data_IF_185320569134
#
_entry.id   IF_185320569134
#
_cell.length_a   1.000
_cell.length_b   1.000
_cell.length_c   1.000
_cell.angle_alpha   90.00
_cell.angle_beta   90.00
_cell.angle_gamma   90.00
#
_symmetry.space_group_name_H-M   'P 1'
#
loop_
_entity.id
_entity.type
_entity.pdbx_description
1 polymer ?
#
# COMPACT_ATOMS: atom_id res chain seq x y z
N UNK A 1 16.96 -34.85 -9.59
CA UNK A 1 16.72 -36.53 -8.56
C UNK A 1 16.31 -35.80 -7.20
N UNK A 2 16.30 -34.57 -6.54
CA UNK A 2 16.02 -33.79 -5.52
C UNK A 2 14.02 -33.61 -5.94
N UNK A 3 13.97 -33.03 -6.74
CA UNK A 3 12.43 -32.89 -7.09
C UNK A 3 11.58 -34.45 -7.35
N UNK A 4 11.91 -35.10 -7.28
CA UNK A 4 10.90 -36.33 -7.87
C UNK A 4 10.19 -36.78 -6.68
N UNK A 5 11.54 -36.31 -5.70
CA UNK A 5 11.55 -37.10 -4.57
C UNK A 5 10.50 -36.03 -3.57
N UNK A 6 10.49 -34.73 -3.62
CA UNK A 6 10.30 -34.20 -3.08
C UNK A 6 8.49 -33.88 -3.08
N UNK A 7 8.60 -33.80 -4.98
CA UNK A 7 7.06 -34.45 -4.96
C UNK A 7 5.94 -35.74 -4.63
N UNK A 8 7.10 -36.42 -4.72
CA UNK A 8 6.74 -38.10 -3.94
C UNK A 8 6.23 -37.55 -2.52
N UNK A 9 7.02 -36.96 -1.41
CA UNK A 9 6.50 -36.38 -0.11
C UNK A 9 5.25 -35.98 0.06
N UNK A 10 5.49 -34.74 -0.52
CA UNK A 10 4.38 -33.57 -0.90
C UNK A 10 2.70 -34.23 -1.01
N UNK A 11 2.81 -35.60 -1.78
CA UNK A 11 1.79 -36.46 -2.53
C UNK A 11 1.09 -37.23 -1.26
N UNK A 12 2.31 -37.99 -0.23
CA UNK A 12 1.95 -38.53 0.36
C UNK A 12 1.37 -38.23 1.89
N UNK A 13 1.96 -36.62 1.85
CA UNK A 13 1.31 -35.51 2.72
C UNK A 13 0.06 -35.52 2.92
N UNK A 14 -0.24 -35.10 1.47
CA UNK A 14 -1.07 -34.90 0.73
C UNK A 14 -2.54 -35.13 1.44
N UNK A 15 -2.93 -36.59 1.80
CA UNK A 15 -3.96 -37.16 2.24
C UNK A 15 -4.21 -36.97 4.01
N UNK A 16 -3.07 -35.83 4.67
CA UNK A 16 -3.47 -35.50 5.86
C UNK A 16 -3.74 -33.91 5.89
N UNK A 17 -3.24 -33.65 4.43
CA UNK A 17 -3.80 -31.86 4.30
C UNK A 17 -4.97 -31.26 3.78
N UNK A 18 -5.97 -30.88 4.88
CA UNK A 18 -7.34 -29.98 4.45
C UNK A 18 -6.75 -29.17 2.96
N UNK A 19 -7.67 -28.99 1.85
CA UNK A 19 -7.54 -28.33 1.02
C UNK A 19 -6.32 -28.68 0.16
N UNK A 20 -5.83 -29.79 0.11
CA UNK A 20 -4.51 -29.50 -0.75
C UNK A 20 -5.08 -29.55 -1.77
N UNK A 21 -4.00 -29.03 -3.09
CA UNK A 21 -4.69 -28.89 -4.62
C UNK A 21 -2.95 -28.90 -5.17
N UNK A 22 -2.75 -29.63 -6.17
CA UNK A 22 -2.40 -29.23 -7.41
C UNK A 22 -2.47 -28.23 -8.35
N UNK A 23 -2.11 -26.71 -7.94
CA UNK A 23 -2.19 -25.54 -9.12
C UNK A 23 -1.43 -25.56 -10.94
N UNK A 24 -0.17 -26.04 -10.27
CA UNK A 24 0.60 -26.21 -11.23
C UNK A 24 1.63 -27.39 -11.29
N UNK A 25 2.45 -28.42 -12.02
CA UNK A 25 2.97 -29.04 -12.06
C UNK A 25 4.52 -28.62 -10.80
N UNK A 26 4.87 -27.11 -10.43
CA UNK A 26 5.96 -27.08 -9.26
C UNK A 26 5.13 -25.98 -8.35
N UNK A 27 3.90 -25.93 -8.09
CA UNK A 27 2.95 -25.82 -7.42
C UNK A 27 1.82 -25.87 -6.39
N UNK A 28 1.79 -26.41 -5.51
CA UNK A 28 0.39 -26.72 -4.94
C UNK A 28 0.00 -26.04 -3.87
N UNK A 29 -0.77 -25.72 -3.57
CA UNK A 29 -1.76 -24.91 -1.93
C UNK A 29 -2.33 -26.40 -0.86
N UNK A 30 -2.56 -25.68 0.33
CA UNK A 30 -3.45 -26.66 0.83
C UNK A 30 -3.76 -25.56 1.84
N UNK A 31 -5.07 -26.06 2.95
CA UNK A 31 -4.86 -25.06 3.72
C UNK A 31 -3.41 -25.10 5.04
N UNK A 32 -3.00 -24.54 5.77
CA UNK A 32 -1.79 -23.93 6.63
C UNK A 32 -2.21 -25.11 7.70
N UNK A 33 -1.56 -26.46 8.04
CA UNK A 33 -1.48 -27.52 9.21
C UNK A 33 -1.00 -26.68 10.72
N UNK A 34 -0.22 -26.03 10.08
CA UNK A 34 0.46 -25.02 11.69
C UNK A 34 -0.49 -24.03 12.14
N UNK A 35 -1.02 -23.03 11.68
CA UNK A 35 -1.81 -21.87 11.90
C UNK A 35 -3.84 -22.07 11.71
N UNK A 36 -3.60 -23.22 11.27
CA UNK A 36 -5.49 -23.57 10.60
C UNK A 36 -6.03 -22.78 10.06
N UNK A 37 -5.27 -21.65 9.05
CA UNK A 37 -5.42 -20.76 8.44
C UNK A 37 -6.42 -20.11 8.43
N UNK A 38 -7.80 -19.66 8.79
CA UNK A 38 -8.87 -18.97 8.82
C UNK A 38 -10.08 -19.63 9.62
N UNK A 39 -10.37 -19.44 10.98
CA UNK A 39 -11.12 -19.67 11.75
C UNK A 39 -12.42 -19.29 11.08
N UNK A 40 -13.16 -18.78 10.82
CA UNK A 40 -14.42 -17.93 10.21
C UNK A 40 -14.48 -18.81 8.74
N UNK A 41 -13.55 -19.03 7.59
CA UNK A 41 -13.49 -19.67 6.50
C UNK A 41 -12.66 -20.91 6.28
N UNK A 42 -13.41 -21.78 6.51
CA UNK A 42 -12.98 -23.24 6.42
C UNK A 42 -12.18 -23.46 4.95
N UNK A 43 -12.64 -22.72 3.84
CA UNK A 43 -12.32 -22.76 2.85
C UNK A 43 -10.90 -22.36 1.74
N UNK A 44 -10.29 -21.34 2.97
CA UNK A 44 -9.15 -20.58 2.94
C UNK A 44 -7.86 -21.77 2.90
N UNK A 45 -7.33 -21.64 1.64
CA UNK A 45 -6.22 -22.48 1.67
C UNK A 45 -4.86 -21.38 1.19
N UNK A 46 -4.25 -20.55 2.67
CA UNK A 46 -2.86 -19.86 1.91
C UNK A 46 -1.55 -20.56 2.02
N UNK A 47 -1.50 -21.80 3.24
CA UNK A 47 0.16 -23.01 2.60
C UNK A 47 -0.36 -23.12 0.94
N UNK A 48 1.16 -22.81 0.70
CA UNK A 48 1.93 -22.94 -0.29
C UNK A 48 3.36 -24.01 -0.74
N UNK A 49 3.43 -25.05 -1.31
CA UNK A 49 4.16 -25.77 -1.89
C UNK A 49 4.97 -25.48 -3.18
N UNK A 50 6.11 -24.72 -3.17
CA UNK A 50 6.52 -24.24 -4.54
C UNK A 50 8.29 -25.08 -5.14
N UNK A 51 8.66 -25.08 -6.14
CA UNK A 51 9.70 -25.67 -6.48
C UNK A 51 10.34 -24.19 -6.29
N UNK A 52 11.81 -24.20 -5.67
CA UNK A 52 12.94 -22.72 -6.44
C UNK A 52 14.02 -24.19 -6.49
N UNK A 53 14.68 -23.51 -7.71
CA UNK A 53 16.04 -24.92 -8.10
C UNK A 53 15.44 -25.98 -8.23
N UNK A 54 16.15 -27.07 -7.72
CA UNK A 54 15.51 -28.63 -7.55
C UNK A 54 14.93 -29.29 -6.37
N UNK A 55 14.50 -28.02 -5.48
CA UNK A 55 14.26 -28.66 -3.89
C UNK A 55 12.63 -27.96 -3.74
N UNK A 56 11.57 -28.42 -3.02
CA UNK A 56 10.45 -27.70 -2.74
C UNK A 56 10.31 -27.13 -1.28
N UNK A 57 9.96 -26.16 -0.99
CA UNK A 57 9.56 -25.45 0.38
C UNK A 57 7.83 -25.23 0.44
N UNK A 58 7.55 -24.68 1.45
CA UNK A 58 6.62 -24.72 1.85
C UNK A 58 6.62 -23.09 2.80
N UNK A 59 5.15 -22.64 2.37
CA UNK A 59 5.25 -20.87 2.86
C UNK A 59 3.67 -20.82 2.80
N UNK A 60 3.58 -20.20 4.44
CA UNK A 60 1.96 -19.75 4.51
C UNK A 60 2.00 -18.76 4.80
N UNK A 61 1.06 -17.49 3.91
CA UNK A 61 0.75 -16.30 3.68
C UNK A 61 -0.08 -15.71 5.20
N UNK A 62 -0.82 -16.71 5.33
CA UNK A 62 -1.30 -16.13 7.04
C UNK A 62 -0.71 -15.95 8.20
N UNK A 63 0.46 -17.00 8.55
CA UNK A 63 0.79 -16.78 9.77
C UNK A 63 2.35 -16.60 8.86
N UNK A 64 3.07 -16.62 8.21
CA UNK A 64 4.35 -16.23 7.79
C UNK A 64 5.14 -17.42 7.96
N UNK A 65 5.28 -18.25 7.90
CA UNK A 65 5.83 -19.33 8.25
C UNK A 65 6.52 -20.13 7.14
N UNK A 66 7.81 -19.99 7.08
CA UNK A 66 8.30 -20.83 5.51
C UNK A 66 9.20 -22.03 6.08
N UNK A 67 9.51 -23.04 5.28
CA UNK A 67 10.17 -23.82 6.09
C UNK A 67 10.72 -24.50 4.72
N UNK A 68 12.05 -25.28 4.74
CA UNK A 68 12.38 -26.49 3.63
C UNK A 68 10.87 -27.62 3.63
N UNK A 69 10.68 -28.36 2.70
CA UNK A 69 10.12 -29.90 3.15
C UNK A 69 10.60 -30.64 4.23
N UNK A 70 11.61 -30.92 4.53
CA UNK A 70 12.26 -31.85 5.52
C UNK A 70 11.22 -30.84 6.68
N UNK A 71 11.50 -30.33 6.68
CA UNK A 71 11.35 -28.68 8.53
C UNK A 71 9.76 -28.63 8.16
N UNK A 72 8.88 -28.73 7.20
CA UNK A 72 7.13 -28.99 7.24
C UNK A 72 6.96 -30.31 7.32
N UNK A 73 7.39 -31.37 6.97
CA UNK A 73 7.10 -32.72 7.27
C UNK A 73 7.58 -33.27 8.44
N UNK A 74 8.87 -32.53 9.06
CA UNK A 74 8.82 -32.81 11.21
C UNK A 74 7.61 -32.30 11.82
N UNK A 75 7.04 -31.01 10.94
CA UNK A 75 6.03 -30.90 11.88
C UNK A 75 4.42 -31.34 11.09
N UNK A 76 4.04 -31.97 10.42
CA UNK A 76 2.66 -33.06 10.05
C UNK A 76 3.22 -34.14 9.66
N UNK A 77 3.94 -34.79 10.08
CA UNK A 77 4.30 -36.42 10.03
C UNK A 77 5.72 -36.47 10.17
N UNK A 78 6.17 -36.90 11.34
CA UNK A 78 7.33 -37.34 12.10
C UNK A 78 8.15 -38.80 11.32
N UNK A 79 7.00 -39.38 10.83
CA UNK A 79 6.81 -40.64 10.37
C UNK A 79 7.74 -40.40 8.84
N UNK A 80 7.12 -39.51 8.23
CA UNK A 80 7.49 -39.15 6.62
C UNK A 80 8.68 -38.43 6.57
N UNK A 81 8.98 -37.73 7.68
CA UNK A 81 10.05 -36.97 7.91
C UNK A 81 11.61 -37.89 7.67
N UNK A 82 11.19 -39.42 8.51
CA UNK A 82 12.60 -40.47 8.30
C UNK A 82 12.76 -40.77 7.13
N UNK A 83 11.75 -41.30 6.23
CA UNK A 83 11.71 -42.16 5.32
C UNK A 83 11.88 -41.34 3.61
N UNK A 84 11.99 -39.75 4.00
CA UNK A 84 12.10 -38.73 3.51
C UNK A 84 13.65 -38.39 3.36
N UNK A 85 13.91 -38.35 4.85
CA UNK A 85 15.77 -37.94 4.56
C UNK A 85 16.30 -39.39 4.46
N UNK A 86 16.27 -40.73 4.53
CA UNK A 86 16.69 -41.66 4.00
C UNK A 86 16.63 -41.69 2.55
N UNK A 87 15.42 -41.57 1.84
CA UNK A 87 15.53 -41.10 0.59
C UNK A 87 16.20 -40.26 -0.18
N UNK A 88 15.95 -39.39 0.15
CA UNK A 88 17.17 -38.16 -0.05
C UNK A 88 18.68 -38.36 -0.08
N UNK A 89 19.15 -39.45 1.02
CA UNK A 89 20.88 -39.71 1.51
C UNK A 89 20.97 -40.39 0.18
N UNK A 90 20.04 -41.64 0.26
CA UNK A 90 20.54 -43.00 -1.08
C UNK A 90 20.23 -42.34 -2.05
N UNK A 91 19.86 -40.99 -2.53
CA UNK A 91 19.87 -40.30 -3.77
C UNK A 91 21.02 -39.46 -3.97
N UNK A 92 21.84 -39.78 -2.75
CA UNK A 92 23.53 -39.11 -3.43
C UNK A 92 23.00 -37.30 -2.84
N UNK A 93 22.19 -37.03 -1.71
CA UNK A 93 22.38 -35.76 -1.05
C UNK A 93 22.34 -36.18 0.83
N UNK A 94 23.97 -36.56 0.68
CA UNK A 94 24.49 -37.09 1.41
C UNK A 94 25.46 -36.27 2.42
N UNK A 95 25.63 -34.85 1.62
CA UNK A 95 26.73 -33.52 1.48
C UNK A 95 27.57 -33.36 0.61
N UNK A 96 28.10 -34.58 -0.11
CA UNK A 96 28.55 -34.49 -0.61
C UNK A 96 28.42 -34.47 -2.37
N UNK A 97 27.45 -33.68 -3.07
CA UNK A 97 26.46 -33.04 -3.55
C UNK A 97 26.97 -31.99 -4.16
N UNK A 98 27.53 -31.93 -5.06
CA UNK A 98 27.86 -30.47 -6.17
C UNK A 98 26.92 -29.84 -6.14
N UNK A 99 25.08 -29.53 -5.66
CA UNK A 99 24.23 -28.94 -5.31
C UNK A 99 24.32 -28.17 -4.28
N UNK A 100 24.44 -26.72 -4.55
CA UNK A 100 24.31 -25.25 -3.95
C UNK A 100 23.34 -25.79 -3.16
N UNK A 101 22.63 -26.00 -2.08
CA UNK A 101 21.55 -25.53 -1.68
C UNK A 101 20.75 -23.82 -1.48
N UNK A 102 19.71 -23.30 -1.81
CA UNK A 102 19.34 -21.94 -1.58
C UNK A 102 19.66 -21.34 -0.44
N UNK A 103 20.44 -20.21 -0.34
CA UNK A 103 20.86 -19.75 1.34
C UNK A 103 19.31 -19.47 2.28
N UNK A 104 18.98 -19.48 3.45
CA UNK A 104 17.79 -19.15 3.99
C UNK A 104 17.28 -17.87 3.68
N UNK A 105 18.17 -16.73 3.55
CA UNK A 105 17.12 -15.38 2.65
C UNK A 105 16.51 -15.40 0.93
N UNK A 106 17.70 -16.60 0.54
CA UNK A 106 16.82 -16.68 -0.95
C UNK A 106 15.59 -17.43 -0.98
N UNK A 107 15.65 -18.75 0.01
CA UNK A 107 14.30 -19.66 -0.44
C UNK A 107 13.43 -19.51 -0.62
N UNK A 108 13.06 -17.72 0.21
CA UNK A 108 11.55 -17.14 0.71
C UNK A 108 11.70 -15.78 -0.47
N UNK A 109 12.55 -15.30 -0.42
CA UNK A 109 12.92 -14.30 -1.90
C UNK A 109 12.23 -14.34 -3.42
N UNK A 110 11.32 -14.48 -3.70
CA UNK A 110 10.52 -14.48 -4.75
C UNK A 110 8.68 -14.75 -4.82
N UNK A 111 8.65 -15.19 -3.17
CA UNK A 111 6.71 -15.43 -2.94
C UNK A 111 6.36 -14.11 -2.35
N UNK A 112 6.52 -13.03 -2.62
CA UNK A 112 5.87 -11.99 -2.34
C UNK A 112 5.12 -11.81 -3.65
N UNK A 113 4.22 -12.74 -3.89
CA UNK A 113 2.57 -12.53 -4.83
C UNK A 113 1.76 -11.20 -3.90
N UNK A 114 2.52 -10.15 -3.88
CA UNK A 114 1.79 -8.92 -3.64
C UNK A 114 1.57 -8.28 -5.12
N UNK A 115 -0.04 -8.41 -5.73
CA UNK A 115 -0.29 -8.14 -6.67
C UNK A 115 -0.13 -7.29 -7.16
N UNK A 116 1.06 -7.05 -7.97
CA UNK A 116 1.54 -5.25 -8.52
C UNK A 116 0.25 -4.78 -8.96
N UNK A 117 -0.12 -4.00 -8.27
CA UNK A 117 -1.51 -2.83 -8.77
C UNK A 117 -0.99 -2.36 -9.77
N UNK A 118 -2.08 -2.66 -11.19
CA UNK A 118 -1.47 -2.59 -12.52
C UNK A 118 -3.03 -1.46 -13.09
N UNK A 119 -3.14 -0.17 -13.01
CA UNK A 119 -4.00 0.61 -13.19
C UNK A 119 -4.35 -0.16 -14.63
N UNK A 120 -5.56 -0.36 -14.76
CA UNK A 120 -6.19 -0.73 -16.19
C UNK A 120 -6.91 0.15 -16.78
N UNK A 121 -7.04 1.43 -16.54
CA UNK A 121 -8.15 2.32 -16.91
C UNK A 121 -7.51 2.63 -18.46
N UNK A 122 -8.19 2.49 -19.17
CA UNK A 122 -8.06 3.58 -20.56
C UNK A 122 -8.25 4.94 -21.00
N UNK A 123 -8.45 5.43 -19.38
CA UNK A 123 -8.18 7.06 -19.05
C UNK A 123 -7.26 7.40 -18.83
N UNK A 124 -6.04 6.64 -18.46
CA UNK A 124 -4.64 6.83 -18.50
C UNK A 124 -3.85 6.58 -19.67
N UNK A 125 -4.74 6.19 -20.72
CA UNK A 125 -3.76 6.36 -21.98
C UNK A 125 -2.91 7.32 -22.87
N UNK A 126 -3.91 8.20 -22.58
CA UNK A 126 -3.67 9.90 -23.00
C UNK A 126 -2.49 10.38 -22.24
N UNK A 127 -2.66 10.08 -21.04
CA UNK A 127 -1.51 10.79 -20.14
C UNK A 127 -0.44 10.35 -20.04
N UNK A 128 0.39 10.96 -20.09
CA UNK A 128 2.07 10.62 -19.74
C UNK A 128 2.23 10.52 -18.72
N UNK A 129 3.15 9.20 -17.66
CA UNK A 129 3.48 8.94 -17.04
C UNK A 129 5.01 9.79 -16.17
N UNK A 130 5.15 9.93 -15.10
CA UNK A 130 6.31 11.11 -14.58
C UNK A 130 7.14 10.35 -14.95
N UNK A 131 7.16 8.90 -14.96
CA UNK A 131 9.06 8.04 -14.91
C UNK A 131 9.02 8.23 -16.85
N UNK A 132 8.26 8.53 -17.16
CA UNK A 132 8.32 8.45 -19.14
C UNK A 132 8.50 9.64 -19.36
N UNK A 133 8.97 10.84 -18.60
CA UNK A 133 9.11 12.17 -18.99
C UNK A 133 10.32 12.19 -18.83
N UNK A 134 11.11 13.49 -19.72
CA UNK A 134 12.64 13.33 -19.71
C UNK A 134 12.77 14.27 -18.63
N UNK A 135 14.06 14.22 -18.32
CA UNK A 135 14.53 14.87 -16.69
C UNK A 135 14.06 16.34 -16.77
N UNK A 136 14.44 17.27 -17.67
CA UNK A 136 14.46 18.31 -18.26
C UNK A 136 12.13 19.11 -18.33
N UNK A 137 11.80 18.28 -18.28
CA UNK A 137 10.41 18.12 -18.41
C UNK A 137 9.99 19.23 -16.98
N UNK A 138 8.96 19.90 -16.94
CA UNK A 138 8.29 20.89 -16.35
C UNK A 138 8.04 20.04 -15.34
N UNK A 139 6.95 19.09 -15.03
CA UNK A 139 6.34 18.03 -14.35
C UNK A 139 7.30 16.76 -13.88
N UNK A 140 8.00 16.36 -14.41
CA UNK A 140 9.45 15.71 -13.51
C UNK A 140 10.12 16.61 -12.48
N UNK A 141 10.34 17.96 -13.59
CA UNK A 141 11.37 18.43 -12.36
C UNK A 141 10.40 19.00 -10.87
N UNK A 142 9.03 19.29 -11.04
CA UNK A 142 8.21 19.75 -10.18
C UNK A 142 8.06 18.32 -9.36
N UNK A 143 8.15 16.78 -9.82
CA UNK A 143 7.97 15.90 -8.87
C UNK A 143 9.47 15.94 -7.85
N UNK A 144 10.55 16.31 -8.50
CA UNK A 144 11.80 16.52 -7.71
C UNK A 144 12.10 17.39 -7.01
N UNK A 145 11.61 18.42 -7.44
CA UNK A 145 11.69 20.26 -6.58
C UNK A 145 11.09 19.22 -5.32
N UNK A 146 9.97 19.13 -5.73
CA UNK A 146 8.58 18.59 -4.65
C UNK A 146 9.46 17.11 -3.41
N UNK A 147 10.43 16.74 -3.57
CA UNK A 147 11.16 15.74 -3.30
C UNK A 147 10.61 14.37 -3.66
N UNK A 148 9.54 14.11 -4.43
CA UNK A 148 8.77 12.70 -4.22
C UNK A 148 9.24 11.68 -4.59
N UNK A 149 9.27 10.61 -3.81
CA UNK A 149 10.29 9.36 -4.04
C UNK A 149 9.93 8.85 -5.54
N UNK A 150 11.05 8.60 -6.67
CA UNK A 150 11.02 8.27 -7.79
C UNK A 150 10.04 7.02 -8.00
N UNK A 151 10.33 6.26 -6.77
CA UNK A 151 8.93 5.40 -6.61
C UNK A 151 7.36 4.72 -6.98
N UNK A 152 7.23 6.31 -7.07
CA UNK A 152 5.97 6.61 -7.64
C UNK A 152 5.81 7.87 -8.79
N UNK A 153 6.69 8.26 -9.78
CA UNK A 153 6.88 8.53 -10.54
C UNK A 153 5.91 7.96 -11.75
N UNK A 154 5.48 6.04 -11.37
CA UNK A 154 4.99 5.43 -12.14
C UNK A 154 3.69 6.04 -12.05
N UNK A 155 2.82 6.16 -11.15
CA UNK A 155 1.61 5.91 -10.56
C UNK A 155 1.37 7.90 -10.84
N UNK A 156 2.26 8.82 -11.01
CA UNK A 156 1.66 10.04 -11.13
C UNK A 156 1.88 10.47 -12.82
N UNK A 157 0.83 11.49 -13.38
CA UNK A 157 0.81 11.05 -14.49
C UNK A 157 0.70 12.75 -14.95
N UNK A 158 0.81 13.13 -16.39
CA UNK A 158 0.75 14.32 -16.74
C UNK A 158 0.24 14.70 -18.24
N UNK A 159 -0.40 15.93 -17.90
CA UNK A 159 -1.32 16.23 -19.48
C UNK A 159 -1.35 17.64 -19.60
N UNK A 160 -1.07 18.41 -20.88
CA UNK A 160 -1.32 19.66 -20.98
C UNK A 160 -2.51 19.89 -21.16
N UNK A 161 -3.81 18.89 -21.41
CA UNK A 161 -4.75 19.84 -21.10
C UNK A 161 -6.03 19.14 -20.20
N UNK A 162 -5.89 19.26 -19.30
CA UNK A 162 -6.59 18.57 -17.75
C UNK A 162 -8.13 19.08 -17.98
N UNK A 163 -8.76 20.21 -18.63
CA UNK A 163 -10.21 20.29 -18.39
C UNK A 163 -10.48 19.15 -19.35
N UNK A 164 -10.18 19.34 -20.76
CA UNK A 164 -10.72 18.22 -21.70
C UNK A 164 -10.70 17.10 -21.17
N UNK A 165 -9.02 16.30 -20.51
CA UNK A 165 -9.14 14.97 -19.67
C UNK A 165 -10.33 14.57 -18.68
N UNK A 166 -10.32 15.81 -18.00
CA UNK A 166 -11.56 15.46 -16.92
C UNK A 166 -12.65 15.37 -17.35
N UNK A 167 -13.25 16.17 -18.59
CA UNK A 167 -14.33 15.50 -19.71
C UNK A 167 -14.71 14.17 -19.76
N UNK A 168 -13.99 13.61 -19.35
CA UNK A 168 -13.85 12.00 -19.94
C UNK A 168 -14.38 11.41 -18.89
N UNK A 169 -13.56 11.68 -18.04
CA UNK A 169 -13.61 11.14 -16.61
C UNK A 169 -15.32 11.60 -16.19
N UNK A 170 -15.65 12.99 -15.98
CA UNK A 170 -17.31 12.96 -15.60
C UNK A 170 -17.60 14.10 -16.91
N UNK A 171 -18.15 13.96 -17.71
CA UNK A 171 -18.87 14.50 -18.68
C UNK A 171 -19.48 15.82 -18.35
N UNK A 172 -19.74 15.78 -17.40
CA UNK A 172 -21.02 16.73 -16.73
C UNK A 172 -20.25 17.77 -15.68
N UNK A 173 -18.36 17.79 -15.62
CA UNK A 173 -17.88 18.63 -14.62
C UNK A 173 -17.29 19.81 -15.57
N UNK A 174 -17.67 21.13 -14.57
CA UNK A 174 -17.33 22.35 -15.10
C UNK A 174 -15.88 22.01 -15.33
N UNK A 175 -15.36 22.02 -16.44
CA UNK A 175 -14.33 21.47 -16.72
C UNK A 175 -13.36 23.14 -17.27
N UNK A 176 -12.09 22.94 -16.35
CA UNK A 176 -11.32 24.28 -16.80
C UNK A 176 -10.83 24.02 -17.80
N UNK A 177 -10.09 25.35 -18.65
CA UNK A 177 -9.72 24.90 -20.31
C UNK A 177 -8.56 24.73 -20.71
N UNK A 178 -7.81 24.49 -21.41
CA UNK A 178 -6.76 23.80 -21.37
C UNK A 178 -5.54 24.17 -20.48
N UNK A 179 -5.42 23.37 -19.13
CA UNK A 179 -4.39 23.78 -18.40
C UNK A 179 -3.31 22.48 -18.38
N UNK A 180 -1.99 22.71 -18.32
CA UNK A 180 -0.87 21.70 -17.70
C UNK A 180 -1.46 21.20 -16.24
N UNK A 181 -1.29 20.09 -16.07
CA UNK A 181 -1.45 19.54 -14.50
C UNK A 181 -1.04 18.03 -14.44
N UNK A 182 -0.40 18.52 -13.62
CA UNK A 182 -0.02 16.55 -11.89
C UNK A 182 -1.79 16.26 -12.08
N UNK A 183 -1.16 15.29 -12.72
CA UNK A 183 -2.34 14.41 -12.80
C UNK A 183 -2.75 12.94 -11.68
N UNK A 184 -3.43 13.28 -10.55
CA UNK A 184 -2.87 11.91 -9.45
C UNK A 184 -4.26 11.41 -9.43
N UNK A 185 -4.61 10.24 -10.04
CA UNK A 185 -5.26 9.33 -10.11
C UNK A 185 -5.76 8.59 -8.49
N UNK A 186 -7.26 8.17 -8.56
CA UNK A 186 -7.41 7.82 -7.69
C UNK A 186 -7.98 6.06 -7.78
N UNK A 187 -7.96 4.88 -7.40
CA UNK A 187 -8.50 3.90 -7.97
C UNK A 187 -9.00 3.59 -6.59
N UNK A 188 -9.85 2.31 -7.86
CA UNK A 188 -11.02 0.90 -7.21
C UNK A 188 -10.18 -0.35 -6.83
N UNK A 189 -10.69 -0.90 -6.40
CA UNK A 189 -9.80 -2.73 -6.02
C UNK A 189 -9.57 -3.15 -7.08
N UNK A 190 -10.58 -2.93 -8.67
CA UNK A 190 -10.13 -3.60 -9.96
C UNK A 190 -8.87 -3.01 -10.66
N UNK A 191 -8.84 -1.74 -10.12
CA UNK A 191 -7.57 -1.08 -10.78
C UNK A 191 -8.41 0.05 -11.80
N UNK A 192 -9.74 0.70 -11.89
CA UNK A 192 -10.10 1.63 -12.90
C UNK A 192 -9.99 3.02 -11.99
N UNK A 193 -10.08 4.11 -12.52
CA UNK A 193 -9.98 5.44 -12.09
C UNK A 193 -11.76 5.92 -11.53
N UNK A 194 -11.66 5.72 -10.27
CA UNK A 194 -12.90 6.66 -9.81
C UNK A 194 -12.70 7.86 -9.74
N UNK A 195 -11.53 8.92 -9.69
CA UNK A 195 -11.57 10.03 -9.78
C UNK A 195 -9.99 10.44 -9.63
N UNK A 196 -9.51 11.99 -9.79
CA UNK A 196 -8.27 12.45 -9.75
C UNK A 196 -8.14 13.78 -9.29
N UNK A 197 -6.91 14.30 -8.78
CA UNK A 197 -6.65 15.38 -8.79
C UNK A 197 -5.45 16.10 -9.44
N UNK A 198 -6.05 17.04 -9.84
CA UNK A 198 -5.24 18.01 -10.74
C UNK A 198 -4.55 18.77 -10.43
N UNK A 199 -3.27 18.98 -9.98
CA UNK A 199 -2.49 20.09 -9.30
C UNK A 199 -1.79 20.83 -10.37
N UNK A 200 -1.92 22.01 -10.41
CA UNK A 200 -0.94 22.89 -11.25
C UNK A 200 0.44 23.17 -10.95
N UNK A 201 1.25 23.26 -12.01
CA UNK A 201 2.54 22.58 -12.38
C UNK A 201 3.01 24.20 -12.24
N UNK A 202 2.50 25.53 -12.86
CA UNK A 202 2.86 26.90 -12.51
C UNK A 202 1.84 27.79 -12.93
N UNK A 203 2.09 28.81 -12.11
CA UNK A 203 1.27 29.93 -12.20
C UNK A 203 2.07 31.01 -13.20
N UNK A 204 1.09 30.41 -14.00
CA UNK A 204 1.93 31.33 -15.35
C UNK A 204 1.29 32.96 -15.61
N UNK A 205 1.60 33.59 -15.41
CA UNK A 205 0.95 34.75 -15.35
C UNK A 205 0.01 35.23 -14.84
N UNK A 206 -0.49 36.52 -14.45
CA UNK A 206 -1.19 37.60 -13.37
C UNK A 206 -3.26 36.80 -13.98
N UNK A 207 -2.90 36.39 -15.50
CA UNK A 207 -4.19 36.00 -15.81
C UNK A 207 -4.82 34.80 -14.94
N UNK A 208 -4.03 33.55 -15.06
CA UNK A 208 -4.01 32.45 -15.24
C UNK A 208 -3.75 32.39 -13.30
N UNK A 209 -3.23 33.10 -12.82
CA UNK A 209 -3.04 32.98 -11.14
C UNK A 209 -4.26 33.51 -10.38
N UNK A 210 -5.46 34.48 -11.02
CA UNK A 210 -6.80 35.00 -10.45
C UNK A 210 -7.65 34.17 -10.73
N UNK A 211 -7.49 32.94 -11.01
CA UNK A 211 -8.48 32.04 -11.22
C UNK A 211 -8.50 30.53 -11.30
N UNK A 212 -7.32 30.19 -11.04
CA UNK A 212 -6.62 28.50 -11.07
C UNK A 212 -6.10 27.99 -9.70
N UNK A 213 -7.41 27.14 -9.70
CA UNK A 213 -7.21 26.71 -8.21
C UNK A 213 -6.49 25.49 -8.37
N UNK A 214 -5.03 26.14 -7.41
CA UNK A 214 -3.72 25.42 -6.96
C UNK A 214 -4.38 23.46 -7.23
N UNK A 215 -5.58 22.95 -6.51
CA UNK A 215 -5.74 21.63 -6.93
C UNK A 215 -7.30 21.59 -7.19
N UNK A 216 -7.59 20.78 -8.48
CA UNK A 216 -9.13 20.54 -8.68
C UNK A 216 -9.32 18.75 -8.54
N UNK A 217 -10.25 18.40 -8.20
CA UNK A 217 -10.57 17.39 -8.21
C UNK A 217 -11.96 16.64 -8.68
N UNK A 218 -11.90 16.01 -9.66
CA UNK A 218 -12.92 15.44 -10.18
C UNK A 218 -13.10 13.74 -10.12
N UNK A 219 -14.34 13.35 -9.65
CA UNK A 219 -15.13 12.66 -9.58
C UNK A 219 -15.67 11.48 -10.57
N UNK A 220 -15.64 10.32 -11.18
CA UNK A 220 -16.41 9.23 -12.25
C UNK A 220 -17.63 9.32 -11.43
N UNK A 221 -18.02 9.62 -10.00
CA UNK A 221 -19.10 9.34 -9.68
C UNK A 221 -19.33 10.21 -8.72
N UNK A 222 -20.42 11.20 -8.41
CA UNK A 222 -20.83 12.25 -7.59
C UNK A 222 -21.47 11.61 -6.54
N UNK A 223 -21.88 10.34 -6.29
CA UNK A 223 -21.92 9.65 -5.29
C UNK A 223 -20.86 9.82 -3.95
N UNK A 224 -19.93 9.47 -4.74
CA UNK A 224 -18.18 9.51 -3.68
C UNK A 224 -18.95 10.40 -3.05
N UNK A 225 -18.94 10.18 -1.74
CA UNK A 225 -18.47 10.91 -0.63
C UNK A 225 -17.65 11.59 -0.26
N UNK A 226 -16.41 10.44 -0.11
CA UNK A 226 -14.86 10.68 -0.43
C UNK A 226 -14.14 9.83 -1.33
N UNK A 227 -12.90 10.53 -1.52
CA UNK A 227 -12.25 9.83 -2.11
C UNK A 227 -10.70 9.35 -1.41
N UNK A 228 -10.22 8.56 -1.44
CA UNK A 228 -8.96 7.42 -0.58
C UNK A 228 -8.39 7.17 -1.40
N UNK A 229 -6.92 7.96 -1.25
CA UNK A 229 -5.56 7.65 -2.48
C UNK A 229 -5.13 6.87 -1.75
N UNK A 230 -4.55 5.89 -2.49
CA UNK A 230 -3.28 4.79 -2.13
C UNK A 230 -4.09 3.58 -1.23
N UNK A 231 -5.42 3.30 -1.13
CA UNK A 231 -5.75 1.72 -1.05
C UNK A 231 -5.11 0.31 -1.58
N UNK A 232 -4.90 0.92 -2.89
CA UNK A 232 -4.32 -0.14 -3.41
C UNK A 232 -2.83 -0.64 -3.10
N UNK A 233 -2.05 0.29 -2.42
CA UNK A 233 -0.69 0.03 -2.05
C UNK A 233 -0.62 0.02 -0.41
N UNK A 234 -1.87 0.13 0.40
CA UNK A 234 -1.86 0.25 1.57
C UNK A 234 -1.50 -1.25 2.21
N UNK A 235 -1.23 -1.29 3.17
CA UNK A 235 -1.12 -2.78 4.11
C UNK A 235 -1.58 -2.69 5.44
N UNK A 236 -2.85 -3.45 5.53
CA UNK A 236 -4.14 -3.03 6.52
C UNK A 236 -3.33 -4.29 7.40
N UNK A 237 -2.74 -4.59 7.47
CA UNK A 237 -1.97 -5.18 8.73
C UNK A 237 -1.11 -4.81 9.75
N UNK A 238 -0.17 -3.38 8.87
CA UNK A 238 0.41 -2.34 9.80
C UNK A 238 -0.52 -1.27 10.13
N UNK A 239 0.19 -0.53 10.89
CA UNK A 239 -0.27 1.10 11.49
C UNK A 239 -0.32 1.47 9.82
N UNK A 240 -1.70 2.36 9.47
CA UNK A 240 -1.49 3.09 8.98
C UNK A 240 -2.18 4.64 9.33
N UNK A 241 -1.02 5.33 8.24
CA UNK A 241 -1.64 6.47 8.66
C UNK A 241 -2.11 7.37 7.43
N UNK A 242 -3.24 8.29 8.06
CA UNK A 242 -3.83 8.86 6.98
C UNK A 242 -4.18 10.97 6.96
N UNK A 243 -3.58 11.36 5.77
CA UNK A 243 -3.20 12.16 5.61
C UNK A 243 -3.94 12.86 4.45
N UNK A 244 -4.48 14.67 4.53
CA UNK A 244 -5.79 15.47 4.10
C UNK A 244 -4.88 15.49 2.67
N UNK A 245 -3.39 15.59 1.82
CA UNK A 245 -3.28 15.51 0.77
C UNK A 245 -2.74 14.50 0.12
N UNK A 246 -2.90 14.23 -1.46
CA UNK A 246 -2.29 12.59 -1.81
C UNK A 246 -1.10 12.84 -1.99
N UNK A 247 -0.38 13.80 -2.01
CA UNK A 247 1.19 14.11 -2.17
C UNK A 247 1.99 13.97 -0.87
N UNK A 248 1.34 14.16 0.27
CA UNK A 248 1.91 13.92 1.78
C UNK A 248 1.84 12.67 1.99
N UNK A 249 1.14 11.71 1.41
CA UNK A 249 0.58 9.87 1.86
C UNK A 249 1.94 9.38 0.62
N UNK A 250 3.00 10.34 0.02
CA UNK A 250 3.53 9.40 -1.07
C UNK A 250 5.16 9.18 -0.15
N UNK A 251 5.39 10.46 1.25
CA UNK A 251 6.63 10.05 1.65
C UNK A 251 6.72 9.50 2.62
N UNK A 252 5.72 8.82 3.48
CA UNK A 252 5.53 7.91 4.83
C UNK A 252 5.52 6.80 3.96
N UNK A 253 5.97 5.24 4.80
CA UNK A 253 5.34 4.38 4.61
C UNK A 253 4.34 3.91 4.94
N UNK A 254 2.85 3.08 4.27
CA UNK A 254 2.19 3.06 4.51
C UNK A 254 1.22 3.70 4.50
N UNK A 255 1.20 5.56 4.37
CA UNK A 255 0.19 6.22 4.28
C UNK A 255 -0.88 6.91 2.85
N UNK A 256 -1.89 6.63 3.28
CA UNK A 256 -3.04 6.88 2.48
C UNK A 256 -3.30 8.49 2.72
N UNK A 257 -4.37 8.64 1.92
CA UNK A 257 -4.54 10.63 2.00
C UNK A 257 -6.30 10.56 1.70
N UNK A 258 -6.87 10.93 2.44
CA UNK A 258 -8.39 11.38 2.22
C UNK A 258 -8.89 12.68 1.53
N UNK A 259 -9.44 12.67 0.45
CA UNK A 259 -9.51 13.94 -0.12
C UNK A 259 -11.18 14.13 -0.23
N UNK A 260 -11.65 14.91 0.45
CA UNK A 260 -13.28 15.59 -0.21
C UNK A 260 -13.99 15.89 0.99
N UNK A 261 -15.24 16.37 0.92
CA UNK A 261 -15.64 17.12 1.65
C UNK A 261 -17.32 16.17 2.90
N UNK A 262 -16.99 14.98 2.09
CA UNK A 262 -17.94 13.77 3.06
C UNK A 262 -17.96 13.60 4.60
N UNK A 263 -18.41 12.96 4.95
CA UNK A 263 -18.61 12.43 6.14
C UNK A 263 -17.27 11.81 6.76
N UNK A 264 -17.03 12.09 7.81
CA UNK A 264 -15.69 12.15 8.66
C UNK A 264 -16.20 10.66 9.12
N UNK A 265 -16.99 10.05 9.53
CA UNK A 265 -17.69 8.98 10.05
C UNK A 265 -17.34 7.79 9.74
N UNK A 266 -16.93 7.00 8.39
CA UNK A 266 -17.06 6.03 7.91
C UNK A 266 -15.71 5.69 6.99
N UNK A 267 -14.85 4.75 8.29
CA UNK A 267 -13.36 4.25 7.75
C UNK A 267 -13.84 3.52 6.53
N UNK A 268 -12.81 3.62 5.37
CA UNK A 268 -12.94 2.47 4.65
C UNK A 268 -13.15 0.97 4.50
N UNK A 269 -13.57 0.46 4.40
CA UNK A 269 -14.10 -1.14 4.98
C UNK A 269 -12.82 -2.19 4.69
N UNK A 270 -12.00 -1.39 3.42
CA UNK A 270 -10.65 -2.29 3.61
C UNK A 270 -9.79 -1.75 5.03
N UNK A 271 -9.83 -1.03 5.76
CA UNK A 271 -9.10 0.02 6.96
C UNK A 271 -10.20 -0.92 8.28
N UNK A 272 -11.12 -1.64 8.06
CA UNK A 272 -11.98 -1.85 9.12
C UNK A 272 -10.96 -2.90 10.26
N UNK A 273 -10.48 -2.61 11.39
CA UNK A 273 -9.50 -3.68 12.46
C UNK A 273 -8.10 -3.49 12.18
N UNK A 274 -7.91 -2.27 11.30
CA UNK A 274 -6.24 -1.89 11.44
C UNK A 274 -6.30 -0.56 12.34
N UNK A 275 -4.90 -0.42 12.84
CA UNK A 275 -4.31 0.77 13.50
C UNK A 275 -4.76 1.73 12.40
N UNK A 276 -5.24 2.76 12.62
CA UNK A 276 -4.91 4.03 12.10
C UNK A 276 -4.78 5.12 12.62
N UNK A 277 -3.81 5.95 12.10
CA UNK A 277 -3.91 7.29 12.75
C UNK A 277 -4.13 8.16 11.77
N UNK A 278 -4.84 9.78 12.43
CA UNK A 278 -5.31 10.70 11.65
C UNK A 278 -4.18 11.48 11.66
N UNK A 279 -3.23 11.68 10.67
CA UNK A 279 -2.84 12.91 10.44
C UNK A 279 -3.15 14.47 9.46
N UNK A 280 -3.39 15.15 10.06
CA UNK A 280 -3.93 16.19 9.70
C UNK A 280 -2.63 17.44 9.61
N UNK A 281 -3.24 18.45 8.43
CA UNK A 281 -2.57 19.55 8.73
C UNK A 281 -1.98 20.68 9.93
N UNK A 282 -1.08 20.85 9.73
CA UNK A 282 -0.21 21.63 11.14
C UNK A 282 -1.06 23.06 10.71
N UNK A 283 -2.67 23.16 11.15
CA UNK A 283 -2.77 24.71 11.22
C UNK A 283 -3.81 24.85 12.25
N UNK A 284 -3.29 25.26 13.51
CA UNK A 284 -4.18 25.49 14.80
C UNK A 284 -4.91 26.48 14.80
N UNK A 285 -4.95 27.37 13.83
CA UNK A 285 -6.00 28.55 12.99
C UNK A 285 -6.58 28.14 12.11
N UNK A 286 -6.73 27.60 11.86
CA UNK A 286 -7.71 26.98 10.54
C UNK A 286 -8.95 26.22 11.39
N UNK A 287 -9.76 26.91 11.02
CA UNK A 287 -11.59 26.68 11.98
C UNK A 287 -12.06 25.24 11.37
N UNK A 288 -11.53 24.98 9.94
CA UNK A 288 -11.86 23.63 9.54
C UNK A 288 -11.31 22.53 9.92
N UNK A 289 -9.89 22.62 9.78
CA UNK A 289 -8.85 21.69 10.55
C UNK A 289 -9.14 21.51 11.90
N UNK A 290 -9.09 22.42 12.68
CA UNK A 290 -9.61 21.95 14.06
C UNK A 290 -10.81 21.86 14.43
N UNK A 291 -11.78 21.87 13.81
CA UNK A 291 -13.55 21.24 13.85
C UNK A 291 -12.91 19.55 12.94
N UNK A 292 -11.91 19.71 12.23
CA UNK A 292 -11.94 17.96 11.79
C UNK A 292 -11.41 17.60 12.59
N UNK A 293 -9.81 17.82 13.12
CA UNK A 293 -9.28 17.07 14.44
C UNK A 293 -10.53 16.68 15.66
N UNK A 294 -10.68 17.63 16.53
CA UNK A 294 -11.97 17.98 17.65
C UNK A 294 -13.13 16.38 17.40
N UNK A 295 -13.88 16.52 15.80
CA UNK A 295 -15.03 15.30 15.36
C UNK A 295 -13.94 13.75 15.72
N UNK A 296 -12.81 13.79 15.09
CA UNK A 296 -11.76 12.41 15.16
C UNK A 296 -11.62 12.27 16.60
N UNK A 297 -11.27 13.07 17.20
CA UNK A 297 -11.01 13.06 18.97
C UNK A 297 -12.27 12.56 19.91
N UNK A 298 -13.35 13.57 19.19
CA UNK A 298 -14.97 12.86 19.85
C UNK A 298 -15.23 11.73 19.28
N UNK A 299 -15.10 10.86 18.37
CA UNK A 299 -15.17 9.42 18.17
C UNK A 299 -13.79 8.26 18.48
N UNK A 300 -13.19 9.15 19.37
CA UNK A 300 -11.85 8.25 19.79
C UNK A 300 -11.23 7.75 19.24
N UNK A 301 -10.88 8.44 17.89
CA UNK A 301 -9.56 8.21 16.63
C UNK A 301 -8.88 8.30 17.30
N UNK A 302 -7.12 7.68 16.61
CA UNK A 302 -6.03 7.99 16.99
C UNK A 302 -5.64 9.19 15.79
N UNK A 303 -5.21 10.41 16.35
CA UNK A 303 -4.83 11.59 16.10
C UNK A 303 -3.59 11.75 15.87
N UNK A 304 -2.73 12.53 15.26
CA UNK A 304 -1.26 12.80 15.55
C UNK A 304 -1.62 14.64 15.98
N UNK A 305 -0.88 15.14 17.14
CA UNK A 305 -1.32 16.31 17.72
C UNK A 305 0.15 16.90 17.58
N UNK A 306 0.27 18.03 15.82
CA UNK A 306 2.05 18.63 16.25
C UNK A 306 2.45 19.06 17.26
N UNK A 307 3.80 18.50 17.89
CA UNK A 307 4.28 20.04 18.74
C UNK A 307 4.96 21.20 18.49
N UNK A 308 4.41 22.29 19.30
CA UNK A 308 4.94 23.19 19.32
C UNK A 308 5.88 24.02 18.33
N UNK A 309 6.80 23.25 18.22
CA UNK A 309 8.01 23.12 17.82
C UNK A 309 8.29 23.13 16.44
N UNK A 310 7.38 22.40 15.85
CA UNK A 310 6.71 22.00 14.28
C UNK A 310 5.99 23.40 13.81
N UNK A 311 7.01 24.70 12.89
CA UNK A 311 5.96 25.43 12.26
C UNK A 311 5.53 25.13 10.53
N UNK A 312 6.06 23.75 10.14
CA UNK A 312 6.07 23.46 8.97
C UNK A 312 4.19 23.22 8.38
N UNK A 313 3.85 23.66 7.46
CA UNK A 313 2.02 23.18 7.44
C UNK A 313 1.86 21.66 7.32
N UNK A 314 2.59 21.03 6.28
CA UNK A 314 1.92 19.86 6.14
C UNK A 314 3.62 18.76 5.88
N UNK A 315 3.06 17.76 5.31
CA UNK A 315 4.72 16.50 5.50
C UNK A 315 5.36 16.98 4.47
N UNK A 316 4.55 17.27 3.23
CA UNK A 316 5.21 18.36 1.85
C UNK A 316 6.46 19.32 2.59
N UNK A 317 5.95 20.13 3.00
CA UNK A 317 6.95 21.33 3.85
C UNK A 317 7.73 20.49 4.57
N UNK A 318 7.60 19.34 5.70
CA UNK A 318 8.34 19.03 6.47
C UNK A 318 9.34 18.48 6.04
N UNK A 319 9.21 17.29 4.57
CA UNK A 319 10.57 16.63 3.85
C UNK A 319 11.62 17.60 3.38
N UNK A 320 11.46 19.11 3.41
CA UNK A 320 12.66 20.01 2.77
C UNK A 320 13.39 19.49 4.07
N UNK A 321 13.12 19.80 5.39
CA UNK A 321 14.15 19.71 6.72
C UNK A 321 14.47 19.16 7.08
N UNK A 322 13.42 17.99 6.72
CA UNK A 322 13.06 16.20 7.67
C UNK A 322 13.71 15.12 6.78
N UNK A 323 13.69 13.90 7.35
CA UNK A 323 13.66 12.75 6.57
C UNK A 323 12.37 12.20 7.05
N UNK A 324 11.77 11.27 6.07
CA UNK A 324 10.73 10.85 6.05
C UNK A 324 10.57 9.85 7.37
N UNK A 325 11.80 9.28 7.98
CA UNK A 325 11.95 8.66 8.81
C UNK A 325 11.59 9.43 10.52
N UNK A 326 12.30 10.55 10.36
CA UNK A 326 12.13 11.53 11.82
C UNK A 326 10.80 11.92 11.37
N UNK A 327 10.14 12.25 10.13
CA UNK A 327 9.07 12.91 10.32
C UNK A 327 7.96 11.15 11.12
N UNK A 328 7.89 10.82 10.50
CA UNK A 328 7.28 9.25 11.05
C UNK A 328 7.83 9.08 12.46
N UNK A 329 8.52 9.40 12.91
CA UNK A 329 8.75 9.28 14.53
C UNK A 329 8.10 10.33 15.15
N UNK A 330 8.03 11.33 14.67
CA UNK A 330 7.46 12.67 15.47
C UNK A 330 5.97 12.48 15.27
N UNK A 331 5.19 11.83 14.25
CA UNK A 331 4.00 11.62 14.23
C UNK A 331 3.78 9.93 15.05
N UNK A 332 4.28 9.29 15.20
CA UNK A 332 3.91 8.18 16.28
C UNK A 332 4.50 8.34 18.18
N UNK A 333 5.45 8.94 18.46
CA UNK A 333 5.45 10.15 19.72
C UNK A 333 4.40 11.00 19.77
N UNK A 334 3.44 11.48 18.95
CA UNK A 334 2.86 12.35 19.00
C UNK A 334 1.42 12.09 18.56
N UNK A 335 0.89 10.92 18.86
CA UNK A 335 0.04 10.14 18.34
C UNK A 335 -0.67 9.93 19.73
N UNK A 336 -1.84 10.75 19.97
CA UNK A 336 -3.10 10.38 20.73
C UNK A 336 -4.28 9.68 20.99
N UNK A 337 -5.12 9.33 21.48
CA UNK A 337 -6.06 9.00 21.75
C UNK A 337 -7.38 9.42 23.07
N UNK A 338 -8.26 9.56 22.91
CA UNK A 338 -9.12 10.30 24.21
C UNK A 338 -9.16 11.10 25.18
N UNK A 339 -8.85 10.66 26.06
CA UNK A 339 -8.85 12.32 26.95
C UNK A 339 -7.21 13.13 27.10
N UNK A 340 -5.93 11.71 26.40
CA UNK A 340 -4.85 12.79 26.40
C UNK A 340 -5.35 13.63 25.10
N UNK A 341 -5.86 12.97 23.82
CA UNK A 341 -6.04 13.54 22.96
C UNK A 341 -6.47 14.83 23.10
N UNK A 342 -7.67 15.05 24.04
CA UNK A 342 -8.22 16.09 24.31
C UNK A 342 -7.60 17.17 24.83
N UNK A 343 -7.09 16.76 25.92
CA UNK A 343 -5.95 17.89 26.21
C UNK A 343 -4.53 18.47 25.46
N UNK A 344 -4.26 17.62 24.94
CA UNK A 344 -3.25 17.85 23.58
C UNK A 344 -3.73 19.11 22.60
N UNK A 345 -4.85 18.74 22.55
CA UNK A 345 -5.81 19.42 21.41
C UNK A 345 -5.82 20.67 21.82
N UNK A 346 -6.16 20.98 22.88
CA UNK A 346 -6.43 22.21 23.53
C UNK A 346 -5.63 23.19 23.46
N UNK A 347 -4.29 22.33 24.19
CA UNK A 347 -3.42 23.14 23.82
C UNK A 347 -2.47 23.74 22.68
N UNK A 348 -2.87 23.34 21.73
CA UNK A 348 -2.29 23.17 19.90
C UNK A 348 -3.35 23.78 19.22
N UNK A 349 -4.91 23.56 19.57
CA UNK A 349 -5.26 24.96 18.68
C UNK A 349 -5.35 26.27 19.07
N UNK A 350 -5.90 27.25 17.84
CA UNK A 350 -5.22 28.69 18.87
C UNK A 350 -6.46 29.47 18.20
N UNK A 351 -7.95 28.80 17.82
CA UNK A 351 -9.13 29.32 17.62
C UNK A 351 -9.89 29.31 18.68
#
# INVERSE_FOLDING_TARGET
MSYYIDKKFINLASGSLQQFKWKKEDLANCRCPICGDSTKNKTKARGYFYKKGNDFFYKCHNCGVGHSLYRFLETVSPLLKKDYALERWKAGENGNSNYKKPKGEDMFAGLSFKPKFKPNSVLLDDLTRIKDLEPSHKAYEFCKMRRIPEKFYNILYYTNDFGSWMRKLDPECLAVGAEERLVIPFFNKSGDVVGAQGRLLSFKGEETARFSARYITVKADKSIDRLWYGLWRVDPKKKVYVVEGPLDSLFIPNTIAMVGAGAIENLHDRLIGTEVVYVLDNEPRNKQIVNYMDRLINKDCKVCIWPSKIQEKDINDMIYTRSAKEIQKIIDKNTYSGLEARLHFRNWRKV
#
